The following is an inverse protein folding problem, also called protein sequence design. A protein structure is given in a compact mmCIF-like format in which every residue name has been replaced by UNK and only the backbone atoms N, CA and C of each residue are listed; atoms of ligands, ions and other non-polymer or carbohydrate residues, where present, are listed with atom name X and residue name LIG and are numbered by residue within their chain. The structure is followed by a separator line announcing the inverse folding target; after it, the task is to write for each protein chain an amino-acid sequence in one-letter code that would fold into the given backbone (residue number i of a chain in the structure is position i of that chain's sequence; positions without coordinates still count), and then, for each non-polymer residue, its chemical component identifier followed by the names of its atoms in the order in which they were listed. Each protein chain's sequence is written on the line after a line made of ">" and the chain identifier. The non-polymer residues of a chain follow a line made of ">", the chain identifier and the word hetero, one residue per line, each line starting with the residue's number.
data_IF_922362524899
#
_entry.id   IF_922362524899
#
_cell.length_a   1.000
_cell.length_b   1.000
_cell.length_c   1.000
_cell.angle_alpha   90.00
_cell.angle_beta   90.00
_cell.angle_gamma   90.00
#
_symmetry.space_group_name_H-M   'P 1'
#
loop_
_entity.id
_entity.type
_entity.pdbx_description
1 polymer ?
#
# COMPACT_ATOMS: atom_id res chain seq x y z
N UNK A 1 -21.81 7.40 5.12
CA UNK A 1 -20.90 7.22 4.19
C UNK A 1 -19.98 7.97 4.82
N UNK A 2 -18.48 8.02 5.42
CA UNK A 2 -17.90 8.99 5.02
C UNK A 2 -16.81 9.27 4.57
N UNK A 3 -16.93 10.68 3.35
CA UNK A 3 -16.41 10.99 2.43
C UNK A 3 -15.10 11.08 2.85
N UNK A 4 -14.25 10.01 2.51
CA UNK A 4 -13.06 9.91 2.88
C UNK A 4 -12.07 10.78 1.44
N UNK A 5 -11.38 11.51 1.50
CA UNK A 5 -10.65 12.01 0.05
C UNK A 5 -9.50 10.96 0.19
N UNK A 6 -9.10 11.07 -1.24
CA UNK A 6 -8.16 10.00 -1.88
C UNK A 6 -6.96 10.18 -0.78
N UNK A 7 -6.37 11.39 -0.58
CA UNK A 7 -4.87 11.60 0.13
C UNK A 7 -5.16 11.14 1.76
N UNK A 8 -6.39 11.10 2.42
CA UNK A 8 -6.84 10.14 3.57
C UNK A 8 -6.50 8.91 3.42
N UNK A 9 -7.54 8.40 2.27
CA UNK A 9 -7.87 6.84 2.08
C UNK A 9 -6.82 6.25 1.46
N UNK A 10 -5.70 6.79 0.54
CA UNK A 10 -4.72 5.99 -0.15
C UNK A 10 -3.22 6.03 1.07
N UNK A 11 -3.35 7.07 2.30
CA UNK A 11 -2.58 7.03 3.11
C UNK A 11 -3.41 5.69 4.21
N UNK A 12 -4.18 5.76 4.31
CA UNK A 12 -5.17 4.63 5.29
C UNK A 12 -4.66 3.40 4.78
N UNK A 13 -4.51 3.17 3.79
CA UNK A 13 -4.48 1.83 2.60
C UNK A 13 -2.87 1.89 3.05
N UNK A 14 -1.78 2.59 2.78
CA UNK A 14 -0.51 2.06 2.98
C UNK A 14 -0.05 1.36 4.07
N UNK A 15 -0.88 2.54 5.41
CA UNK A 15 -0.48 1.75 6.98
C UNK A 15 -1.11 0.71 7.00
N UNK A 16 -2.43 0.44 6.86
CA UNK A 16 -2.75 -1.37 6.69
C UNK A 16 -1.84 -2.00 6.06
N UNK A 17 -1.37 -1.89 4.85
CA UNK A 17 -0.20 -2.80 4.22
C UNK A 17 0.84 -3.15 4.68
N UNK A 18 1.22 -1.69 5.53
CA UNK A 18 2.51 -2.07 6.83
C UNK A 18 2.54 -2.40 7.78
N UNK A 19 1.08 -2.85 8.01
CA UNK A 19 0.66 -4.33 8.91
C UNK A 19 0.84 -5.17 8.35
N UNK A 20 0.33 -5.77 7.33
CA UNK A 20 0.26 -6.99 6.26
C UNK A 20 1.61 -7.43 6.49
N UNK A 21 2.40 -6.27 6.04
CA UNK A 21 3.68 -6.85 5.76
C UNK A 21 4.58 -7.19 7.16
N UNK A 22 4.33 -6.74 7.52
CA UNK A 22 4.98 -7.28 9.42
C UNK A 22 4.26 -8.52 9.41
N UNK A 23 3.24 -8.90 8.99
CA UNK A 23 2.41 -10.48 8.72
C UNK A 23 3.36 -11.63 8.49
N UNK A 24 3.78 -11.36 6.76
CA UNK A 24 3.96 -11.92 5.91
C UNK A 24 6.07 -12.05 6.55
N UNK A 25 6.23 -10.89 6.67
CA UNK A 25 7.39 -11.24 7.61
C UNK A 25 7.74 -11.87 8.58
N UNK A 26 6.70 -11.93 9.42
CA UNK A 26 6.72 -13.11 10.37
C UNK A 26 6.88 -14.43 10.12
N UNK A 27 6.23 -14.62 8.80
CA UNK A 27 6.08 -15.96 8.63
C UNK A 27 7.80 -16.89 8.43
N UNK A 28 7.55 -18.34 8.70
CA UNK A 28 8.66 -18.85 8.65
C UNK A 28 9.73 -19.42 7.50
N UNK A 29 10.94 -19.89 7.59
CA UNK A 29 11.70 -19.77 6.51
C UNK A 29 11.48 -18.97 5.37
N UNK A 30 11.15 -17.56 5.89
CA UNK A 30 10.79 -16.56 5.07
C UNK A 30 9.81 -16.77 3.74
N UNK A 31 8.54 -17.65 3.65
CA UNK A 31 7.60 -17.85 2.74
C UNK A 31 6.73 -16.76 2.33
N UNK A 32 6.68 -15.86 3.32
CA UNK A 32 6.52 -14.24 3.22
C UNK A 32 7.22 -13.30 2.57
N UNK A 33 8.68 -13.28 2.13
CA UNK A 33 9.08 -12.13 1.94
C UNK A 33 8.92 -11.79 0.20
N UNK A 34 8.30 -12.45 -0.50
CA UNK A 34 7.75 -12.31 -1.92
C UNK A 34 6.55 -11.39 -2.16
N UNK A 35 5.61 -11.49 -1.13
CA UNK A 35 4.66 -10.69 -0.47
C UNK A 35 4.47 -9.77 -0.33
N UNK A 36 5.56 -9.82 1.25
CA UNK A 36 6.35 -8.03 1.68
C UNK A 36 6.88 -7.13 0.76
N UNK A 37 7.48 -8.47 -0.59
CA UNK A 37 8.57 -6.88 -1.12
C UNK A 37 7.61 -6.43 -2.22
N UNK A 38 6.52 -7.10 -3.15
CA UNK A 38 5.36 -6.94 -3.18
C UNK A 38 4.79 -5.56 -2.69
N UNK A 39 4.27 -5.67 -1.76
CA UNK A 39 3.60 -4.54 -0.72
C UNK A 39 4.42 -3.47 -0.43
N UNK A 40 5.67 -3.53 -0.46
CA UNK A 40 6.84 -2.55 -0.15
C UNK A 40 6.77 -1.26 -1.43
N UNK A 41 6.99 -2.39 -2.56
CA UNK A 41 6.99 -1.49 -3.56
C UNK A 41 6.01 -0.90 -4.26
N UNK A 42 4.76 -1.60 -3.83
CA UNK A 42 3.28 -0.56 -4.06
C UNK A 42 3.03 0.61 -2.81
N UNK A 43 3.62 0.64 -1.74
CA UNK A 43 3.52 1.70 -0.92
C UNK A 43 4.54 2.58 -1.38
N UNK A 44 6.14 2.39 -1.98
CA UNK A 44 6.68 3.13 -2.51
C UNK A 44 6.33 3.97 -4.10
N UNK A 45 6.05 3.26 -4.53
CA UNK A 45 4.85 4.11 -5.62
C UNK A 45 3.93 4.89 -5.86
N UNK A 46 3.02 4.53 -4.38
CA UNK A 46 2.10 5.21 -3.69
C UNK A 46 2.93 6.91 -3.36
N UNK A 47 4.11 6.57 -2.28
CA UNK A 47 4.96 7.45 -1.96
C UNK A 47 4.93 8.31 -2.98
N UNK A 48 5.58 7.86 -4.42
CA UNK A 48 5.82 9.00 -5.27
C UNK A 48 5.34 9.75 -6.06
N UNK A 49 4.22 9.08 -6.11
CA UNK A 49 2.58 9.63 -7.29
C UNK A 49 2.16 10.60 -6.14
N UNK A 50 2.12 10.55 -4.81
CA UNK A 50 1.43 11.42 -4.08
C UNK A 50 2.67 13.11 -4.13
N UNK A 51 3.79 12.71 -4.04
CA UNK A 51 5.37 13.42 -4.14
C UNK A 51 4.92 14.54 -5.29
N UNK A 52 4.76 13.94 -6.81
CA UNK A 52 4.46 14.07 -8.18
C UNK A 52 3.40 14.72 -8.18
N UNK A 53 2.21 14.95 -7.25
CA UNK A 53 0.69 15.28 -6.97
C UNK A 53 -0.02 14.78 -8.36
N UNK A 54 0.35 13.56 -8.63
CA UNK A 54 -0.43 12.68 -10.32
C UNK A 54 -1.39 12.18 -9.49
N UNK A 55 -2.66 12.95 -9.48
CA UNK A 55 -3.84 12.48 -8.79
C UNK A 55 -4.65 10.73 -9.57
N UNK A 56 -4.11 11.06 -10.96
CA UNK A 56 -4.85 9.67 -11.41
C UNK A 56 -3.89 8.81 -11.49
N UNK A 57 -2.79 8.83 -10.98
CA UNK A 57 -1.73 7.67 -10.14
C UNK A 57 -1.55 7.16 -8.93
N UNK A 58 -1.98 8.52 -8.20
CA UNK A 58 -3.05 8.01 -6.48
C UNK A 58 -3.92 7.07 -6.98
N UNK A 59 -4.34 7.61 -7.68
CA UNK A 59 -6.29 7.01 -7.69
C UNK A 59 -5.80 5.22 -7.79
N UNK A 60 -5.54 4.81 -8.87
CA UNK A 60 -4.36 3.27 -9.44
C UNK A 60 -3.68 2.62 -8.03
N UNK A 61 -2.68 3.15 -7.49
CA UNK A 61 -1.95 3.05 -6.10
C UNK A 61 -3.31 2.77 -4.86
N UNK A 62 -4.32 3.49 -4.68
CA UNK A 62 -5.40 3.66 -4.02
C UNK A 62 -5.86 2.21 -4.01
N UNK A 63 -6.32 1.50 -5.02
CA UNK A 63 -6.56 0.43 -5.63
C UNK A 63 -6.00 -0.60 -5.68
N UNK A 64 -4.59 -0.76 -6.31
CA UNK A 64 -3.84 -1.75 -5.67
C UNK A 64 -3.12 -1.84 -4.55
N UNK A 65 -3.55 -0.76 -3.61
CA UNK A 65 -3.23 -1.23 -2.14
C UNK A 65 -4.29 -1.91 -1.72
N UNK A 66 -5.80 -1.52 -2.02
CA UNK A 66 -6.10 -2.24 -1.68
C UNK A 66 -6.78 -3.95 -1.91
N UNK A 67 -5.99 -4.22 -3.05
CA UNK A 67 -5.84 -5.57 -3.34
C UNK A 67 -5.31 -6.62 -2.86
N UNK A 68 -4.49 -5.93 -1.97
CA UNK A 68 -3.22 -6.66 -1.05
C UNK A 68 -4.04 -7.47 0.13
N UNK A 69 -3.59 -8.81 0.48
CA UNK A 69 -4.89 -9.37 1.62
C UNK A 69 -3.79 -9.85 2.38
#
# INVERSE_FOLDING_TARGET
>A
MKHENLMSGLLNEMNRVRELITQYEALPNGVGIYGATTMKSSIEMAEISMSDGDVIDMLKQYENLKSHN
#
